data_IF_956125164432
#
_entry.id   IF_956125164432
#
_cell.length_a   1.000
_cell.length_b   1.000
_cell.length_c   1.000
_cell.angle_alpha   90.00
_cell.angle_beta   90.00
_cell.angle_gamma   90.00
#
_symmetry.space_group_name_H-M   'P 1'
#
loop_
_entity.id
_entity.type
_entity.pdbx_description
1 polymer ?
#
# COMPACT_ATOMS: atom_id res chain seq x y z
N UNK A 1 0.03 -15.92 12.04
CA UNK A 1 -0.32 -14.65 11.61
C UNK A 1 0.57 -14.38 10.21
N UNK A 2 -0.28 -14.10 8.62
CA UNK A 2 0.54 -13.98 7.30
C UNK A 2 -0.10 -12.64 7.11
N UNK A 3 1.11 -11.65 6.64
CA UNK A 3 0.32 -10.52 5.40
C UNK A 3 -0.70 -10.98 4.26
N UNK A 4 -1.47 -10.11 4.32
CA UNK A 4 -2.68 -10.20 3.36
C UNK A 4 -1.95 -10.25 1.79
N UNK A 5 -0.91 -9.22 1.60
CA UNK A 5 -0.70 -9.41 0.11
C UNK A 5 1.11 -9.37 0.24
N UNK A 6 1.49 -10.77 -0.80
CA UNK A 6 2.87 -11.19 -0.44
C UNK A 6 3.20 -10.72 -2.03
N UNK A 7 3.93 -10.05 -3.03
CA UNK A 7 3.81 -10.47 -4.57
C UNK A 7 5.27 -10.05 -4.64
N UNK A 8 6.10 -10.31 -5.95
CA UNK A 8 7.25 -10.97 -6.34
C UNK A 8 7.23 -10.08 -6.99
N UNK A 9 8.85 -8.95 -7.53
CA UNK A 9 9.59 -7.92 -8.71
C UNK A 9 10.45 -8.12 -8.86
N UNK A 10 11.27 -7.45 -9.31
CA UNK A 10 12.50 -7.88 -9.40
C UNK A 10 13.68 -8.23 -8.65
N UNK A 11 13.39 -9.33 -8.31
CA UNK A 11 14.05 -9.81 -7.60
C UNK A 11 14.01 -9.78 -6.34
N UNK A 12 12.92 -9.26 -6.17
CA UNK A 12 12.60 -8.98 -3.89
C UNK A 12 11.35 -8.92 -3.72
N UNK A 13 10.60 -8.83 -2.66
CA UNK A 13 9.30 -9.01 -2.54
C UNK A 13 8.78 -7.52 -1.65
N UNK A 14 7.28 -7.87 -2.15
CA UNK A 14 6.79 -6.35 -1.60
C UNK A 14 5.52 -6.98 -0.45
N UNK A 15 5.14 -6.81 0.79
CA UNK A 15 5.14 -6.93 1.59
C UNK A 15 3.60 -6.17 2.07
N UNK A 16 2.62 -6.28 2.08
CA UNK A 16 1.22 -5.25 2.41
C UNK A 16 0.54 -6.03 3.47
N UNK A 17 -0.28 -5.22 4.52
CA UNK A 17 -1.30 -5.69 4.90
C UNK A 17 -2.50 -4.92 4.62
N UNK A 18 -3.72 -5.72 4.19
CA UNK A 18 -5.12 -4.73 4.25
C UNK A 18 -5.71 -4.62 6.19
N UNK A 19 -6.08 -2.90 6.16
CA UNK A 19 -6.84 -2.48 7.31
C UNK A 19 -7.70 -2.16 7.02
N UNK A 20 -8.95 -3.06 7.99
CA UNK A 20 -10.36 -2.91 7.48
C UNK A 20 -10.69 -1.88 8.48
N UNK A 21 -9.89 -0.50 9.05
CA UNK A 21 -10.13 0.25 9.91
C UNK A 21 -9.96 1.65 10.16
N UNK A 22 -10.54 2.65 10.42
CA UNK A 22 -10.39 4.28 10.31
C UNK A 22 -8.75 4.74 9.92
N UNK A 23 -8.34 5.26 8.88
CA UNK A 23 -7.45 5.68 9.19
C UNK A 23 -7.02 7.16 9.41
N UNK A 24 -6.54 7.21 10.48
CA UNK A 24 -6.41 8.39 11.39
C UNK A 24 -5.23 9.55 10.72
N UNK A 25 -5.56 10.92 10.26
CA UNK A 25 -4.31 11.41 9.45
C UNK A 25 -3.46 11.80 10.41
N UNK A 26 -3.84 12.74 11.89
CA UNK A 26 -2.84 13.23 12.74
C UNK A 26 -2.41 12.28 13.49
N UNK A 27 -2.52 10.71 13.46
CA UNK A 27 -1.64 9.79 14.30
C UNK A 27 -0.46 8.79 13.04
N UNK A 28 -1.36 8.58 12.36
CA UNK A 28 -1.75 7.78 11.32
C UNK A 28 -1.42 6.86 11.60
N UNK A 29 -0.56 5.52 10.72
CA UNK A 29 -0.61 4.34 11.13
C UNK A 29 -0.17 3.87 12.55
N UNK A 30 -0.77 3.20 13.42
CA UNK A 30 -0.89 2.49 14.53
C UNK A 30 -0.11 2.19 14.74
N UNK A 31 0.61 2.13 16.00
CA UNK A 31 1.87 1.41 16.49
C UNK A 31 1.52 -0.44 16.25
N UNK A 32 0.88 -0.68 16.84
CA UNK A 32 1.12 -2.28 16.44
C UNK A 32 1.02 -2.71 15.73
N UNK A 33 0.20 -2.00 14.74
CA UNK A 33 0.56 -1.94 13.25
C UNK A 33 1.91 -2.35 12.42
N UNK A 34 2.52 -1.67 12.95
CA UNK A 34 3.66 -1.23 12.77
C UNK A 34 4.49 -2.55 13.23
N UNK A 35 4.17 -2.99 14.16
CA UNK A 35 4.76 -3.28 14.80
C UNK A 35 5.03 -5.26 14.06
N UNK A 36 3.52 -5.41 13.88
CA UNK A 36 3.21 -6.73 12.78
C UNK A 36 3.53 -6.63 11.57
N UNK A 37 3.87 -5.18 10.97
CA UNK A 37 4.35 -5.22 9.31
C UNK A 37 5.86 -5.51 10.27
N UNK A 38 6.59 -5.01 10.88
CA UNK A 38 8.25 -5.45 10.90
C UNK A 38 8.29 -7.01 11.53
N UNK A 39 7.20 -7.63 11.55
CA UNK A 39 7.50 -8.67 12.09
C UNK A 39 7.13 -10.03 11.16
N UNK A 40 6.19 -9.23 9.82
CA UNK A 40 6.42 -9.83 8.44
C UNK A 40 7.67 -10.10 8.05
N UNK A 41 7.72 -8.39 7.65
CA UNK A 41 9.68 -8.57 7.08
C UNK A 41 10.41 -9.39 7.43
N UNK A 42 10.41 -9.81 8.82
CA UNK A 42 11.46 -10.29 9.23
C UNK A 42 11.31 -11.52 9.02
N UNK A 43 9.88 -12.17 9.07
CA UNK A 43 10.02 -13.75 8.49
C UNK A 43 10.29 -13.58 6.79
N UNK A 44 9.49 -12.99 6.16
CA UNK A 44 10.09 -12.88 4.48
C UNK A 44 11.57 -12.56 3.93
N UNK A 45 11.90 -11.91 4.86
CA UNK A 45 12.97 -11.04 4.74
C UNK A 45 14.69 -12.34 4.84
N UNK A 46 14.64 -13.15 5.24
CA UNK A 46 15.21 -14.09 5.87
C UNK A 46 16.18 -14.95 4.68
N UNK A 47 15.22 -14.89 3.58
CA UNK A 47 16.23 -15.74 2.10
C UNK A 47 15.54 -14.71 1.12
N UNK A 48 14.82 -12.94 1.41
CA UNK A 48 14.32 -12.56 0.40
C UNK A 48 14.87 -11.23 0.62
N UNK A 49 14.93 -10.40 -0.94
CA UNK A 49 15.59 -8.89 -0.56
C UNK A 49 13.77 -8.12 -0.41
N UNK A 50 13.24 -7.70 0.69
CA UNK A 50 12.25 -7.16 0.63
C UNK A 50 12.42 -5.52 0.39
N UNK A 51 11.35 -4.90 -0.80
CA UNK A 51 12.11 -4.21 -2.04
C UNK A 51 10.68 -2.68 -1.59
N UNK A 52 9.83 -3.28 -1.08
CA UNK A 52 8.78 -2.50 -0.19
C UNK A 52 7.72 -2.91 0.39
N UNK A 53 6.94 -1.86 1.28
CA UNK A 53 6.02 -2.61 2.52
C UNK A 53 5.18 -1.53 2.63
N UNK A 54 3.85 -2.20 3.08
CA UNK A 54 3.06 -1.27 3.52
C UNK A 54 1.70 -1.72 3.94
N UNK A 55 0.84 -0.70 4.26
CA UNK A 55 -0.72 -1.04 4.28
C UNK A 55 -1.74 -1.02 3.13
N UNK A 56 -2.80 -1.07 2.78
CA UNK A 56 -3.94 -1.12 1.92
C UNK A 56 -5.37 -0.55 2.84
N UNK A 57 -5.85 0.57 2.68
CA UNK A 57 -7.27 1.10 3.40
C UNK A 57 -7.84 1.02 2.57
N UNK A 58 -8.83 0.34 2.40
CA UNK A 58 -10.03 0.43 2.15
C UNK A 58 -11.14 1.86 2.74
N UNK A 59 -11.45 2.69 1.48
CA UNK A 59 -12.16 3.88 2.05
C UNK A 59 -13.37 4.03 1.51
N UNK A 60 -14.07 4.83 1.78
CA UNK A 60 -15.11 5.73 1.67
C UNK A 60 -14.85 6.39 0.54
N UNK A 61 -15.81 7.20 -0.71
CA UNK A 61 -15.63 8.13 -0.76
C UNK A 61 -15.22 9.21 -0.40
N UNK A 62 -16.16 9.45 0.82
CA UNK A 62 -16.51 10.69 1.70
C UNK A 62 -14.91 10.98 2.29
N UNK A 63 -14.45 9.99 2.91
CA UNK A 63 -13.30 9.93 3.49
C UNK A 63 -12.32 10.07 2.37
N UNK A 64 -12.10 9.09 1.24
CA UNK A 64 -10.85 9.90 0.26
C UNK A 64 -11.01 11.48 0.18
N UNK A 65 -12.08 12.11 -0.21
CA UNK A 65 -12.13 13.34 -0.27
C UNK A 65 -12.20 13.88 0.81
N UNK A 66 -12.08 13.97 2.06
CA UNK A 66 -12.23 14.27 3.30
C UNK A 66 -10.68 14.15 3.61
N UNK A 67 -9.51 13.14 3.20
CA UNK A 67 -8.20 12.87 3.22
C UNK A 67 -7.88 13.92 1.89
N UNK A 68 -8.30 14.75 1.05
CA UNK A 68 -7.86 15.42 -0.19
C UNK A 68 -6.91 14.22 -1.02
N UNK A 69 -7.56 13.18 -1.51
CA UNK A 69 -6.07 12.03 -1.60
C UNK A 69 -6.08 11.97 -3.04
N UNK A 70 -7.11 12.82 -4.12
CA UNK A 70 -6.91 12.96 -5.39
C UNK A 70 -5.31 13.21 -5.83
N UNK A 71 -5.22 14.41 -5.32
CA UNK A 71 -3.65 14.38 -5.79
C UNK A 71 -2.29 13.51 -5.65
N UNK A 72 -2.61 12.98 -4.72
CA UNK A 72 -1.08 11.69 -3.79
C UNK A 72 -1.76 10.83 -5.33
N UNK A 73 -3.25 10.27 -5.58
CA UNK A 73 -3.47 9.31 -6.10
C UNK A 73 -3.95 7.97 -5.18
N UNK A 74 -4.14 8.14 -3.78
CA UNK A 74 -4.07 7.56 -2.57
C UNK A 74 -2.84 6.94 -2.33
N UNK A 75 -1.97 7.85 -2.10
CA UNK A 75 -0.30 7.39 -2.11
C UNK A 75 0.17 7.79 -1.15
N UNK A 76 0.44 7.62 0.26
CA UNK A 76 1.74 8.25 1.21
C UNK A 76 2.99 7.28 1.33
N UNK A 77 4.17 7.73 1.00
CA UNK A 77 5.21 7.04 0.64
C UNK A 77 6.24 8.09 1.94
N UNK A 78 6.91 6.55 2.46
CA UNK A 78 7.44 6.79 3.66
C UNK A 78 8.74 5.83 3.44
N UNK A 79 9.77 6.02 4.77
CA UNK A 79 10.45 4.77 4.42
C UNK A 79 10.54 4.44 6.28
N UNK A 80 10.59 3.22 6.37
CA UNK A 80 11.08 2.42 7.44
C UNK A 80 12.31 2.13 7.59
N UNK A 81 12.49 1.66 8.71
CA UNK A 81 14.07 0.73 8.77
C UNK A 81 13.72 -0.43 9.79
N UNK A 82 14.48 -1.37 9.30
CA UNK A 82 14.65 -2.73 10.12
C UNK A 82 15.80 -3.14 10.14
N UNK A 83 16.71 -3.82 10.89
CA UNK A 83 18.09 -4.27 10.87
C UNK A 83 19.29 -3.69 9.96
N UNK A 84 19.33 -2.17 10.08
CA UNK A 84 20.03 -1.47 9.55
C UNK A 84 19.90 -1.21 8.61
N UNK A 85 18.78 -1.44 7.65
CA UNK A 85 18.28 -1.39 6.10
C UNK A 85 17.15 -0.19 6.24
N UNK A 86 17.01 0.64 5.36
CA UNK A 86 15.88 1.28 5.17
C UNK A 86 15.16 0.61 3.74
N UNK A 87 13.66 0.77 4.14
CA UNK A 87 12.66 -0.42 3.47
C UNK A 87 11.81 0.93 2.90
N UNK A 88 11.21 1.04 1.27
CA UNK A 88 10.44 2.43 1.18
C UNK A 88 8.74 1.17 1.85
N UNK A 89 8.37 2.47 2.47
CA UNK A 89 7.21 2.02 3.14
C UNK A 89 6.26 2.90 2.55
N UNK A 90 4.36 2.41 1.78
CA UNK A 90 3.24 3.06 1.53
C UNK A 90 2.16 2.90 2.07
N UNK A 91 1.58 3.67 2.30
CA UNK A 91 0.24 3.64 2.51
C UNK A 91 -0.33 3.68 1.34
N UNK A 92 -1.18 2.75 1.00
CA UNK A 92 -1.87 2.79 -0.03
C UNK A 92 -3.69 2.85 0.41
N UNK A 93 -4.64 3.94 -0.32
CA UNK A 93 -5.74 4.28 0.03
C UNK A 93 -6.68 3.49 -1.02
N UNK A 94 -7.71 2.76 -1.00
CA UNK A 94 -8.32 1.78 -2.04
C UNK A 94 -10.00 2.70 -2.27
N UNK A 95 -10.47 3.44 -2.71
CA UNK A 95 -11.45 4.40 -2.95
C UNK A 95 -13.09 3.01 -2.99
N UNK A 96 -13.59 2.71 -2.59
CA UNK A 96 -14.67 1.97 -2.64
C UNK A 96 -16.32 2.64 -2.83
N UNK A 97 -16.47 2.55 -4.21
CA UNK A 97 -17.84 3.31 -4.38
C UNK A 97 -19.03 3.07 -3.51
N UNK A 98 -19.65 3.74 -3.29
CA UNK A 98 -21.03 3.72 -2.71
C UNK A 98 -21.93 2.49 -3.26
N UNK A 99 -22.04 1.49 -2.46
CA UNK A 99 -22.63 0.30 -2.37
C UNK A 99 -24.05 0.12 -2.87
N UNK A 100 -24.95 1.19 -2.67
CA UNK A 100 -26.00 1.47 -2.76
C UNK A 100 -25.94 1.94 -4.75
N UNK A 101 -25.09 2.18 -5.14
CA UNK A 101 -25.17 2.34 -6.46
C UNK A 101 -25.32 1.16 -7.04
N UNK A 102 -26.28 1.88 -8.76
CA UNK A 102 -26.93 0.50 -9.88
C UNK A 102 -25.29 -0.11 -10.50
N UNK A 103 -24.32 0.85 -10.75
CA UNK A 103 -22.83 1.10 -11.19
C UNK A 103 -22.42 0.48 -10.44
N UNK A 104 -22.14 -0.21 -8.98
CA UNK A 104 -21.21 -0.45 -7.94
C UNK A 104 -19.88 -1.25 -8.82
N UNK A 105 -20.55 -2.59 -9.61
CA UNK A 105 -19.52 -3.36 -10.48
C UNK A 105 -18.42 -2.58 -11.28
N UNK A 106 -18.71 -1.86 -11.82
CA UNK A 106 -18.12 -0.81 -12.94
C UNK A 106 -17.00 -0.09 -12.41
N UNK A 107 -18.19 0.76 -11.35
CA UNK A 107 -17.07 1.65 -10.32
C UNK A 107 -16.21 1.49 -9.91
N UNK A 108 -15.96 -0.04 -8.92
CA UNK A 108 -15.06 -0.27 -8.38
C UNK A 108 -14.08 -1.22 -9.08
N UNK A 109 -14.36 -1.73 -10.29
CA UNK A 109 -13.43 -2.24 -11.15
C UNK A 109 -12.19 -1.21 -11.63
N UNK A 110 -13.18 -0.20 -12.33
CA UNK A 110 -12.29 1.29 -12.53
C UNK A 110 -11.39 1.93 -11.13
N UNK A 111 -11.90 1.76 -10.35
CA UNK A 111 -11.43 1.94 -9.15
C UNK A 111 -10.03 1.17 -8.68
N UNK A 112 -10.39 -0.06 -8.68
CA UNK A 112 -9.04 -1.44 -8.83
C UNK A 112 -8.05 -0.99 -10.22
N UNK A 113 -8.63 -0.80 -10.79
CA UNK A 113 -7.54 0.10 -11.95
C UNK A 113 -6.91 0.65 -11.96
N UNK A 114 -7.49 1.97 -11.44
CA UNK A 114 -6.60 3.34 -10.85
C UNK A 114 -5.75 2.74 -10.24
N UNK A 115 -5.82 2.11 -8.74
CA UNK A 115 -5.09 1.46 -7.77
C UNK A 115 -4.20 0.62 -8.33
N UNK A 116 -4.28 0.04 -9.15
CA UNK A 116 -3.37 -1.07 -9.53
C UNK A 116 -2.20 -0.13 -10.64
N UNK A 117 -2.57 0.76 -11.30
CA UNK A 117 -1.84 1.64 -12.00
C UNK A 117 -1.04 2.95 -10.99
N UNK A 118 -1.46 2.93 -10.01
CA UNK A 118 -0.80 3.76 -8.97
C UNK A 118 0.02 3.53 -8.58
N UNK A 119 0.42 1.44 -8.21
CA UNK A 119 1.44 0.65 -7.98
C UNK A 119 2.01 0.59 -8.78
N UNK A 120 2.00 0.36 -10.23
CA UNK A 120 2.98 0.32 -10.94
C UNK A 120 3.77 1.39 -11.14
N UNK A 121 2.80 2.45 -11.63
CA UNK A 121 3.46 3.69 -11.87
C UNK A 121 4.73 4.73 -11.09
N UNK A 122 4.24 4.50 -8.94
CA UNK A 122 4.67 5.17 -8.17
C UNK A 122 5.59 4.02 -7.46
N UNK A 123 5.20 2.72 -7.20
CA UNK A 123 6.03 2.08 -6.74
C UNK A 123 6.86 0.70 -6.99
N UNK A 124 6.38 0.06 -8.58
CA UNK A 124 7.12 -0.47 -9.33
C UNK A 124 8.18 0.28 -9.86
N UNK A 125 7.83 1.28 -10.58
CA UNK A 125 8.84 2.16 -11.42
C UNK A 125 10.15 2.31 -10.84
N UNK A 126 10.98 2.46 -10.02
CA UNK A 126 11.74 2.20 -9.53
C UNK A 126 12.75 1.52 -9.97
N UNK A 127 12.61 -0.19 -10.80
CA UNK A 127 12.61 -0.43 -11.06
C UNK A 127 13.36 -0.86 -12.16
N UNK A 128 12.12 -0.12 -13.23
CA UNK A 128 12.43 0.28 -14.51
C UNK A 128 13.72 1.19 -14.72
N UNK A 129 14.00 2.03 -14.03
CA UNK A 129 14.66 3.04 -14.00
C UNK A 129 16.20 2.31 -13.88
N UNK A 130 16.27 1.51 -12.49
CA UNK A 130 17.25 0.80 -12.16
C UNK A 130 18.03 -0.10 -13.38
N UNK A 131 16.78 -0.25 -14.12
CA UNK A 131 17.58 -1.69 -15.23
C UNK A 131 17.87 -0.77 -16.16
N UNK A 132 17.82 0.98 -16.37
CA UNK A 132 18.14 1.39 -17.49
C UNK A 132 19.45 1.85 -16.97
N UNK A 133 20.15 1.99 -15.94
CA UNK A 133 21.17 2.68 -15.37
C UNK A 133 22.16 1.53 -15.12
#
# INVERSE_FOLDING_TARGET
LEPDLVFESDGGLYVFDVKYKAFDPQFGVKREDLFQLHTYIGQYGNGALINGCGFVYPISEDRWSALNLDKSRGLISDVIRQQGQDIPFHVLFLKIPDNTSLDFNRLMSEQCRMFMDTIQSKILTKEKVAAWA
#
